data_IF_896953745858
#
_entry.id   IF_896953745858
#
_cell.length_a   1.000
_cell.length_b   1.000
_cell.length_c   1.000
_cell.angle_alpha   90.00
_cell.angle_beta   90.00
_cell.angle_gamma   90.00
#
_symmetry.space_group_name_H-M   'P 1'
#
loop_
_entity.id
_entity.type
_entity.pdbx_description
1 polymer ?
#
# COMPACT_ATOMS: atom_id res chain seq x y z
N UNK A 1 27.32 -25.33 -10.84
CA UNK A 1 26.44 -25.70 -10.07
C UNK A 1 26.19 -25.21 -8.96
N UNK A 2 24.47 -24.56 -8.40
CA UNK A 2 24.17 -23.67 -7.53
C UNK A 2 22.66 -23.76 -7.80
N UNK A 3 22.22 -24.61 -6.87
CA UNK A 3 21.04 -25.14 -6.78
C UNK A 3 20.17 -23.49 -6.68
N UNK A 4 19.32 -23.06 -7.43
CA UNK A 4 18.06 -22.23 -7.30
C UNK A 4 16.85 -23.34 -6.78
N UNK A 5 17.10 -23.83 -5.50
CA UNK A 5 15.45 -24.65 -4.73
C UNK A 5 14.68 -23.16 -4.44
N UNK A 6 13.72 -23.21 -5.53
CA UNK A 6 12.91 -22.57 -5.72
C UNK A 6 11.96 -23.15 -4.84
N UNK A 7 12.01 -23.38 -3.30
CA UNK A 7 11.35 -24.25 -2.61
C UNK A 7 9.72 -23.79 -2.46
N UNK A 8 8.98 -24.63 -2.71
CA UNK A 8 7.41 -24.73 -3.03
C UNK A 8 6.53 -24.29 -1.90
N UNK A 9 6.81 -22.79 -1.59
CA UNK A 9 6.36 -21.99 -0.64
C UNK A 9 4.16 -22.26 -0.86
N UNK A 10 3.98 -23.44 0.09
CA UNK A 10 2.34 -23.38 -0.11
C UNK A 10 1.38 -22.64 -0.79
N UNK A 11 0.83 -22.81 -1.75
CA UNK A 11 -0.01 -21.68 -2.40
C UNK A 11 -1.66 -22.23 -1.59
N UNK A 12 -1.38 -21.16 -0.38
CA UNK A 12 -3.00 -20.64 -0.03
C UNK A 12 -3.59 -20.30 -1.15
N UNK A 13 -5.06 -20.39 -1.08
CA UNK A 13 -5.37 -20.26 -2.24
C UNK A 13 -6.05 -18.72 -2.44
N UNK A 14 -4.88 -18.34 -3.51
CA UNK A 14 -5.32 -16.29 -3.32
C UNK A 14 -6.21 -16.77 -4.94
N UNK A 15 -7.17 -15.34 -5.05
CA UNK A 15 -7.58 -15.19 -6.27
C UNK A 15 -7.09 -15.23 -7.91
N UNK A 16 -7.45 -16.03 -8.79
CA UNK A 16 -6.79 -16.09 -9.73
C UNK A 16 -6.00 -15.00 -10.08
N UNK A 17 -4.40 -14.95 -11.08
CA UNK A 17 -4.07 -14.06 -11.24
C UNK A 17 -4.31 -13.50 -12.75
N UNK A 18 -5.37 -13.46 -13.43
CA UNK A 18 -5.87 -13.42 -14.55
C UNK A 18 -5.50 -12.05 -14.85
N UNK A 19 -5.57 -11.02 -15.78
CA UNK A 19 -5.66 -10.22 -16.13
C UNK A 19 -7.11 -8.85 -15.47
N UNK A 20 -8.38 -9.81 -15.43
CA UNK A 20 -9.52 -9.14 -15.04
C UNK A 20 -9.65 -8.94 -13.97
N UNK A 21 -9.19 -9.77 -13.14
CA UNK A 21 -8.98 -9.82 -11.95
C UNK A 21 -7.96 -8.80 -10.77
N UNK A 22 -7.39 -8.51 -12.04
CA UNK A 22 -6.09 -7.41 -11.18
C UNK A 22 -6.50 -6.48 -11.99
N UNK A 23 -7.73 -6.22 -12.21
CA UNK A 23 -8.55 -4.80 -12.96
C UNK A 23 -9.37 -4.35 -11.82
N UNK A 24 -10.04 -5.62 -11.03
CA UNK A 24 -10.77 -5.38 -9.93
C UNK A 24 -9.79 -5.21 -8.66
N UNK A 25 -9.19 -5.80 -8.76
CA UNK A 25 -8.19 -5.48 -7.48
C UNK A 25 -7.90 -4.26 -7.67
N UNK A 26 -7.04 -3.49 -8.75
CA UNK A 26 -6.86 -2.30 -8.61
C UNK A 26 -8.11 -0.97 -8.38
N UNK A 27 -9.14 -1.45 -8.63
CA UNK A 27 -10.80 -1.02 -8.90
C UNK A 27 -10.52 -0.53 -7.27
N UNK A 28 -10.62 -1.94 -7.16
CA UNK A 28 -11.00 -1.67 -5.11
C UNK A 28 -10.00 -1.44 -4.43
N UNK A 29 -8.44 -1.42 -4.98
CA UNK A 29 -7.31 -1.17 -4.08
C UNK A 29 -7.71 0.90 -4.35
N UNK A 30 -7.66 1.57 -5.27
CA UNK A 30 -7.88 2.83 -5.25
C UNK A 30 -9.27 3.56 -4.84
N UNK A 31 -10.31 2.89 -4.65
CA UNK A 31 -11.60 3.20 -3.74
C UNK A 31 -11.22 3.00 -2.09
N UNK A 32 -10.75 1.99 -1.59
CA UNK A 32 -10.01 1.73 -0.16
C UNK A 32 -9.18 3.16 0.06
N UNK A 33 -7.97 3.44 -0.60
CA UNK A 33 -7.01 4.29 -0.51
C UNK A 33 -7.34 5.93 -0.58
N UNK A 34 -9.24 6.00 -1.57
CA UNK A 34 -9.66 7.20 -1.52
C UNK A 34 -10.88 7.60 0.14
N UNK A 35 -11.00 6.49 0.51
CA UNK A 35 -11.62 6.52 1.53
C UNK A 35 -10.51 6.61 2.65
N UNK A 36 -9.06 6.19 2.75
CA UNK A 36 -8.29 6.44 4.02
C UNK A 36 -8.12 8.15 3.86
N UNK A 37 -7.50 8.58 2.45
CA UNK A 37 -7.44 10.12 1.82
C UNK A 37 -8.44 10.66 2.45
N UNK A 38 -9.58 10.30 2.49
CA UNK A 38 -10.62 11.17 3.10
C UNK A 38 -11.02 11.35 4.43
N UNK A 39 -10.42 10.12 5.13
CA UNK A 39 -10.08 9.80 6.43
C UNK A 39 -9.33 10.63 6.64
N UNK A 40 -7.95 11.07 6.01
CA UNK A 40 -6.66 11.69 6.47
C UNK A 40 -5.86 10.35 7.57
N UNK A 41 -6.26 9.37 6.86
CA UNK A 41 -5.51 7.98 7.54
C UNK A 41 -4.03 7.72 6.59
N UNK A 42 -2.88 7.51 6.45
CA UNK A 42 -1.62 7.23 6.10
C UNK A 42 -1.58 5.78 6.37
N UNK A 43 -1.49 5.22 7.29
CA UNK A 43 -1.30 4.08 7.76
C UNK A 43 -2.39 3.26 8.16
N UNK A 44 -2.88 2.37 7.63
CA UNK A 44 -3.77 1.08 7.52
C UNK A 44 -3.61 0.52 8.09
N UNK A 45 -2.29 0.01 8.37
CA UNK A 45 -1.59 -1.22 9.11
C UNK A 45 -1.72 -0.87 10.80
N UNK A 46 -1.26 0.43 10.79
CA UNK A 46 -0.88 0.90 12.26
C UNK A 46 -2.41 0.38 13.29
N UNK A 47 -1.87 -0.39 14.37
CA UNK A 47 -2.89 -0.10 15.36
C UNK A 47 -3.77 0.08 16.01
N UNK A 48 -3.41 1.56 16.08
CA UNK A 48 -4.36 3.12 16.16
C UNK A 48 -5.09 3.73 15.09
N UNK A 49 -4.90 2.93 13.95
CA UNK A 49 -5.99 3.82 13.06
C UNK A 49 -6.93 2.40 12.87
N UNK A 50 -6.71 1.56 13.12
CA UNK A 50 -7.50 0.07 12.82
C UNK A 50 -8.52 0.61 13.14
N UNK A 51 -9.31 1.20 14.36
CA UNK A 51 -11.02 1.50 14.85
C UNK A 51 -11.03 2.89 13.63
N UNK A 52 -10.36 3.67 13.35
CA UNK A 52 -11.02 4.83 12.06
C UNK A 52 -11.20 4.18 10.53
N UNK A 53 -10.27 3.32 10.60
CA UNK A 53 -10.84 2.44 8.97
C UNK A 53 -11.68 1.81 9.11
N UNK A 54 -12.13 0.33 10.58
CA UNK A 54 -13.11 -0.07 10.68
C UNK A 54 -14.11 0.53 10.56
N UNK A 55 -14.53 2.00 11.32
CA UNK A 55 -15.75 2.65 11.63
C UNK A 55 -16.11 3.58 9.91
N UNK A 56 -15.06 3.94 9.12
CA UNK A 56 -15.08 4.75 8.07
C UNK A 56 -14.80 3.92 6.63
N UNK A 57 -14.53 3.37 6.56
CA UNK A 57 -13.70 2.38 5.35
C UNK A 57 -13.65 0.53 5.32
N UNK A 58 -14.66 0.15 5.96
CA UNK A 58 -14.82 -0.93 6.20
C UNK A 58 -15.16 -2.13 5.35
N UNK A 59 -16.40 -1.27 4.33
CA UNK A 59 -16.36 -2.05 3.33
C UNK A 59 -16.08 -1.76 2.53
N UNK A 60 -15.12 -1.09 2.05
CA UNK A 60 -14.09 -1.11 0.82
C UNK A 60 -12.92 -1.61 0.97
N UNK A 61 -12.89 -1.94 2.61
CA UNK A 61 -11.50 -2.63 3.20
C UNK A 61 -12.04 -3.87 2.74
N UNK A 62 -12.96 -4.50 3.15
CA UNK A 62 -13.62 -6.09 3.11
C UNK A 62 -13.71 -6.17 1.23
N UNK A 63 -13.80 -5.28 0.82
CA UNK A 63 -13.77 -5.45 -0.98
C UNK A 63 -12.81 -5.58 -1.28
N UNK A 64 -11.76 -4.53 -0.55
CA UNK A 64 -10.43 -5.16 -0.92
C UNK A 64 -9.38 -6.33 -0.90
N UNK A 65 -9.99 -6.67 -0.01
CA UNK A 65 -9.80 -7.91 0.86
C UNK A 65 -10.51 -9.26 -0.40
N UNK A 66 -11.54 -9.15 -0.62
CA UNK A 66 -11.94 -10.18 -1.12
C UNK A 66 -11.64 -10.49 -3.19
N UNK A 67 -11.10 -9.30 -3.14
CA UNK A 67 -11.42 -9.08 -4.52
C UNK A 67 -9.28 -9.07 -5.24
N UNK A 68 -8.74 -8.84 -4.11
CA UNK A 68 -7.30 -9.38 -4.03
C UNK A 68 -6.69 -9.97 -3.45
N UNK A 69 -5.68 -10.72 -4.08
CA UNK A 69 -5.09 -11.55 -3.17
C UNK A 69 -4.19 -11.15 -2.12
N UNK A 70 -4.00 -11.49 -0.75
CA UNK A 70 -4.02 -11.12 0.67
C UNK A 70 -1.96 -10.70 0.40
N UNK A 71 -1.27 -11.12 -0.53
CA UNK A 71 0.02 -10.95 -1.29
C UNK A 71 0.23 -9.22 -1.44
N UNK A 72 -0.61 -9.03 -2.22
CA UNK A 72 -0.81 -7.82 -3.15
C UNK A 72 -1.23 -6.92 -2.19
N UNK A 73 -2.26 -6.83 -0.73
CA UNK A 73 -3.05 -5.91 -0.33
C UNK A 73 -2.12 -5.60 0.93
N UNK A 74 -1.04 -6.33 1.19
CA UNK A 74 0.19 -6.37 2.19
C UNK A 74 1.31 -5.45 1.27
N UNK A 75 1.52 -6.17 0.10
CA UNK A 75 2.24 -4.85 -0.49
C UNK A 75 1.79 -3.49 -0.72
N UNK A 76 0.63 -3.28 -0.96
CA UNK A 76 -0.11 -1.82 -1.58
C UNK A 76 -0.43 -1.12 -0.50
N UNK A 77 -0.22 -1.76 1.12
CA UNK A 77 -0.75 -1.06 2.53
C UNK A 77 0.72 -0.47 2.48
N UNK A 78 1.70 -1.16 2.42
CA UNK A 78 3.04 -1.26 2.66
C UNK A 78 3.71 0.23 1.75
N UNK A 79 3.73 -0.41 0.57
CA UNK A 79 4.45 0.85 -0.33
C UNK A 79 3.32 2.26 -0.34
N UNK A 80 2.00 2.53 0.14
CA UNK A 80 1.60 3.78 0.38
C UNK A 80 2.40 4.68 1.83
N UNK A 81 2.93 3.65 2.27
CA UNK A 81 4.03 4.52 3.57
C UNK A 81 5.09 4.75 3.00
N UNK A 82 5.77 3.78 2.41
CA UNK A 82 6.80 3.99 1.67
C UNK A 82 7.10 5.25 0.84
N UNK A 83 6.06 5.04 0.10
CA UNK A 83 6.18 6.37 -0.84
C UNK A 83 6.23 7.36 -0.49
N UNK A 84 5.02 7.52 0.16
CA UNK A 84 5.14 8.91 1.56
C UNK A 84 6.09 8.91 2.27
N UNK A 85 6.95 8.37 2.61
CA UNK A 85 8.26 8.58 3.14
C UNK A 85 9.08 9.25 2.36
N UNK A 86 9.24 8.05 1.30
CA UNK A 86 10.15 8.50 0.53
C UNK A 86 9.94 10.33 -0.35
N UNK A 87 8.74 10.76 -0.51
CA UNK A 87 8.57 11.42 -0.82
C UNK A 87 8.97 12.95 -0.21
N UNK A 88 8.63 12.78 1.27
CA UNK A 88 8.55 13.74 2.87
C UNK A 88 10.56 13.58 2.93
N UNK A 89 11.08 12.38 2.24
CA UNK A 89 13.12 12.71 2.31
C UNK A 89 13.44 13.67 0.96
N UNK A 90 12.47 13.02 -0.40
CA UNK A 90 13.22 13.93 -1.45
C UNK A 90 12.75 15.35 -1.39
N UNK A 91 11.85 15.59 -0.29
CA UNK A 91 11.70 17.60 0.16
C UNK A 91 12.40 17.94 1.06
N UNK A 92 12.57 17.32 1.52
CA UNK A 92 13.47 17.34 2.82
C UNK A 92 15.32 17.64 1.91
N UNK A 93 15.78 17.07 1.23
CA UNK A 93 16.83 17.11 0.52
C UNK A 93 17.05 18.66 -0.40
N UNK A 94 15.88 18.45 -1.27
CA UNK A 94 15.49 19.90 -1.79
C UNK A 94 15.44 20.84 -1.23
N UNK A 95 14.98 21.14 0.03
CA UNK A 95 14.70 22.31 0.84
C UNK A 95 16.46 22.91 1.58
N UNK A 96 17.01 21.83 1.62
CA UNK A 96 18.32 21.52 2.60
C UNK A 96 19.32 22.10 1.40
N UNK A 97 19.35 22.22 0.07
CA UNK A 97 19.62 22.45 -1.21
C UNK A 97 19.73 23.70 -1.37
N UNK A 98 18.60 24.19 -0.84
CA UNK A 98 17.69 25.53 -1.66
C UNK A 98 18.73 26.24 -0.38
N UNK A 99 18.29 25.90 1.08
CA UNK A 99 18.96 26.83 1.97
C UNK A 99 20.42 26.88 2.14
N UNK A 100 21.14 26.01 1.02
CA UNK A 100 22.59 26.02 1.45
C UNK A 100 22.88 26.59 -0.02
N UNK A 101 22.20 26.82 -0.83
CA UNK A 101 21.99 27.97 -1.58
C UNK A 101 22.21 29.35 -1.40
N UNK A 102 21.18 29.74 -0.68
CA UNK A 102 20.73 30.58 -0.20
C UNK A 102 22.04 31.73 0.89
N UNK A 103 22.41 30.65 1.31
CA UNK A 103 23.86 31.35 1.92
C UNK A 103 25.18 31.36 1.30
N UNK A 104 25.08 31.24 0.17
CA UNK A 104 26.54 31.04 -0.33
C UNK A 104 26.60 32.69 -1.15
#
# INVERSE_FOLDING_TARGET
>A
MGLFSFDGGKKEPQPPNTRSQRKLCWESRDGFFQCLDKANILDAMDPKNSKSVNAQCKVENEKFEENCAHSWIKYFKEKRVIDFKREEAIKKIEQEAKQREQKQ
#
